data_IF_151693271953
#
_entry.id   IF_151693271953
#
_cell.length_a   1.000
_cell.length_b   1.000
_cell.length_c   1.000
_cell.angle_alpha   90.00
_cell.angle_beta   90.00
_cell.angle_gamma   90.00
#
_symmetry.space_group_name_H-M   'P 1'
#
loop_
_entity.id
_entity.type
_entity.pdbx_description
1 polymer ?
#
# COMPACT_ATOMS: atom_id res chain seq x y z
N UNK A 1 9.07 -31.64 28.29
CA UNK A 1 9.99 -32.70 27.30
C UNK A 1 11.11 -31.64 26.80
N UNK A 2 12.67 -31.30 27.84
CA UNK A 2 13.59 -30.39 27.44
C UNK A 2 14.29 -30.90 26.32
N UNK A 3 15.10 -30.37 25.28
CA UNK A 3 15.94 -30.22 24.58
C UNK A 3 16.27 -29.20 23.87
N UNK A 4 17.29 -28.13 23.73
CA UNK A 4 18.85 -28.49 23.88
C UNK A 4 19.18 -27.37 23.13
N UNK A 5 19.65 -26.14 23.60
CA UNK A 5 20.90 -25.14 22.75
C UNK A 5 21.69 -25.82 22.40
N UNK A 6 22.36 -25.33 21.14
CA UNK A 6 23.61 -25.73 20.58
C UNK A 6 23.90 -23.91 20.46
N UNK A 7 24.87 -23.12 21.40
CA UNK A 7 25.76 -22.92 20.62
C UNK A 7 26.45 -22.78 19.70
N UNK A 8 27.09 -22.27 18.60
CA UNK A 8 28.82 -22.32 17.96
C UNK A 8 29.00 -21.19 17.41
N UNK A 9 30.29 -20.73 18.06
CA UNK A 9 30.82 -18.96 18.07
C UNK A 9 32.30 -19.70 17.22
N UNK A 10 32.50 -19.77 16.33
CA UNK A 10 34.09 -19.30 15.93
C UNK A 10 34.25 -17.64 15.54
N UNK A 11 35.52 -17.24 15.85
CA UNK A 11 36.13 -16.44 16.31
C UNK A 11 37.01 -15.76 14.85
N UNK A 12 37.84 -14.49 14.76
CA UNK A 12 38.34 -13.66 14.07
C UNK A 12 39.34 -14.27 13.71
N UNK A 13 40.06 -13.42 12.65
CA UNK A 13 41.58 -12.90 12.28
C UNK A 13 41.39 -12.19 11.34
N UNK A 14 41.64 -11.01 10.98
CA UNK A 14 42.71 -10.31 11.61
C UNK A 14 43.65 -9.55 10.58
N UNK A 15 44.05 -8.46 10.14
CA UNK A 15 45.17 -8.16 9.63
C UNK A 15 45.59 -6.78 8.72
N UNK A 16 45.80 -5.71 8.83
CA UNK A 16 45.72 -4.49 7.40
C UNK A 16 46.90 -4.29 6.62
N UNK A 17 46.40 -3.74 5.75
CA UNK A 17 47.34 -3.63 4.98
C UNK A 17 47.87 -1.76 4.23
N UNK A 18 48.68 -1.17 4.29
CA UNK A 18 48.98 -0.10 4.55
C UNK A 18 48.52 1.21 3.37
N UNK A 19 48.68 2.23 3.70
CA UNK A 19 48.99 3.50 3.05
C UNK A 19 50.01 3.23 2.15
N UNK A 20 50.58 3.90 1.14
CA UNK A 20 51.48 5.37 0.39
C UNK A 20 50.93 5.81 -0.51
N UNK A 21 51.31 7.37 -0.59
CA UNK A 21 50.81 8.70 -1.27
C UNK A 21 52.14 8.79 -1.87
N UNK A 22 51.73 10.16 -2.95
CA UNK A 22 51.95 11.14 -4.12
C UNK A 22 50.86 11.37 -5.25
N UNK A 23 51.55 12.01 -5.78
CA UNK A 23 51.96 13.45 -5.76
C UNK A 23 50.56 14.74 -6.13
N UNK A 24 51.96 16.10 -5.87
CA UNK A 24 51.15 17.14 -6.34
C UNK A 24 51.13 17.28 -7.33
N UNK A 25 50.59 18.28 -8.13
CA UNK A 25 50.54 19.13 -9.20
C UNK A 25 49.68 20.07 -9.34
N UNK A 26 50.32 21.16 -9.45
CA UNK A 26 49.55 22.74 -9.17
C UNK A 26 49.88 23.16 -10.57
N UNK A 27 49.32 23.46 -11.41
CA UNK A 27 49.36 25.30 -12.54
C UNK A 27 48.18 26.26 -12.20
N UNK A 28 48.46 27.22 -12.59
CA UNK A 28 47.67 28.72 -12.80
C UNK A 28 46.27 28.84 -13.82
N UNK A 29 45.80 29.66 -12.65
CA UNK A 29 44.87 30.43 -13.47
C UNK A 29 45.40 31.90 -14.82
N UNK A 30 44.96 32.10 -15.90
CA UNK A 30 44.45 33.26 -15.77
C UNK A 30 43.21 33.95 -15.76
N UNK A 31 42.98 34.64 -15.23
CA UNK A 31 41.44 35.88 -15.09
C UNK A 31 41.47 36.24 -16.45
N UNK A 32 39.69 36.39 -16.85
CA UNK A 32 39.05 37.43 -17.35
C UNK A 32 37.63 37.79 -17.56
N UNK A 33 37.26 38.69 -16.40
CA UNK A 33 36.20 39.29 -16.07
C UNK A 33 35.59 39.90 -17.67
N UNK A 34 34.24 38.97 -17.97
CA UNK A 34 33.06 39.76 -19.01
C UNK A 34 31.94 39.69 -18.26
N UNK A 35 31.56 40.94 -17.78
CA UNK A 35 30.43 41.11 -17.55
C UNK A 35 29.02 41.48 -18.44
N UNK A 36 27.87 40.51 -18.72
CA UNK A 36 27.22 40.58 -19.79
C UNK A 36 25.78 41.57 -18.84
N UNK A 37 24.97 42.07 -19.77
CA UNK A 37 23.73 43.57 -19.33
C UNK A 37 23.04 42.29 -18.57
N UNK A 38 22.69 43.19 -17.64
CA UNK A 38 20.56 43.15 -16.67
C UNK A 38 20.14 42.76 -18.14
N UNK A 39 19.74 41.89 -18.47
CA UNK A 39 18.00 41.82 -18.69
C UNK A 39 16.55 41.33 -18.27
N UNK A 40 15.74 42.61 -17.98
CA UNK A 40 15.14 42.64 -17.17
C UNK A 40 13.95 41.19 -17.09
N UNK A 41 13.97 40.11 -16.83
CA UNK A 41 13.76 38.82 -16.88
C UNK A 41 12.00 39.12 -16.16
N UNK A 42 10.88 39.48 -16.18
CA UNK A 42 9.59 39.22 -16.19
C UNK A 42 9.62 38.00 -15.28
N UNK A 43 9.07 38.27 -14.03
CA UNK A 43 8.99 36.38 -13.70
C UNK A 43 8.01 35.66 -14.30
N UNK A 44 8.24 34.87 -14.23
CA UNK A 44 7.76 33.53 -14.70
C UNK A 44 6.75 33.07 -13.44
N UNK A 45 5.52 33.27 -14.10
CA UNK A 45 4.55 32.37 -12.84
C UNK A 45 5.07 30.92 -13.15
N UNK A 46 4.79 30.67 -11.87
CA UNK A 46 5.46 29.45 -11.26
C UNK A 46 4.15 28.43 -12.04
N UNK A 47 4.98 28.06 -13.07
CA UNK A 47 3.69 26.49 -13.23
C UNK A 47 3.34 25.79 -12.93
N UNK A 48 2.32 25.34 -11.84
CA UNK A 48 1.78 25.19 -10.40
C UNK A 48 2.48 23.73 -11.11
N UNK A 49 3.43 22.86 -10.41
CA UNK A 49 3.88 21.38 -10.29
C UNK A 49 2.55 20.85 -10.53
N UNK A 50 2.29 20.20 -11.19
CA UNK A 50 0.84 19.59 -11.71
C UNK A 50 1.63 17.92 -10.83
N UNK A 51 1.13 17.85 -9.37
CA UNK A 51 1.84 16.63 -9.05
C UNK A 51 1.19 15.53 -9.56
N UNK A 52 2.53 15.07 -10.15
CA UNK A 52 2.18 13.53 -10.74
C UNK A 52 1.66 12.62 -9.87
N UNK A 53 0.48 11.71 -10.30
CA UNK A 53 -0.23 10.47 -9.22
C UNK A 53 1.10 9.84 -9.30
N UNK A 54 0.50 8.80 -8.40
CA UNK A 54 1.77 7.14 -7.93
C UNK A 54 1.62 6.71 -9.60
N UNK A 55 2.79 5.93 -9.79
CA UNK A 55 3.02 5.26 -10.42
C UNK A 55 4.18 4.35 -10.07
N UNK A 56 3.58 3.01 -10.98
CA UNK A 56 4.05 1.69 -10.50
C UNK A 56 4.55 0.92 -12.14
N UNK A 57 5.91 0.50 -12.30
CA UNK A 57 6.15 0.39 -13.43
C UNK A 57 6.12 0.77 -15.01
N UNK A 58 6.28 2.32 -14.96
CA UNK A 58 5.44 3.01 -16.12
C UNK A 58 4.42 2.92 -16.05
N UNK A 59 3.49 2.33 -15.39
CA UNK A 59 2.01 2.81 -15.21
C UNK A 59 1.06 3.88 -14.20
N UNK A 60 0.68 4.94 -14.12
CA UNK A 60 -0.12 5.55 -13.45
C UNK A 60 -1.06 4.28 -12.47
N UNK A 61 -1.22 4.99 -11.37
CA UNK A 61 -1.89 4.16 -10.16
C UNK A 61 -3.52 5.18 -9.66
N UNK A 62 -4.27 5.03 -10.80
CA UNK A 62 -5.46 5.85 -11.34
C UNK A 62 -5.25 7.33 -11.23
N UNK A 63 -6.03 7.69 -11.93
CA UNK A 63 -6.09 9.51 -12.48
C UNK A 63 -6.10 9.80 -10.80
N UNK A 64 -5.28 11.10 -10.64
CA UNK A 64 -4.93 12.12 -9.78
C UNK A 64 -6.60 12.09 -8.43
N UNK A 65 -7.84 12.57 -9.43
CA UNK A 65 -9.11 12.71 -8.70
C UNK A 65 -9.21 11.69 -8.07
N UNK A 66 -9.30 9.97 -8.57
CA UNK A 66 -9.71 9.02 -7.72
C UNK A 66 -9.65 8.98 -6.53
N UNK A 67 -10.37 8.40 -5.68
CA UNK A 67 -10.60 8.29 -4.21
C UNK A 67 -9.21 7.64 -3.54
N UNK A 68 -8.62 7.26 -4.08
CA UNK A 68 -7.18 6.26 -3.71
C UNK A 68 -6.06 7.60 -3.30
N UNK A 69 -5.85 8.25 -4.82
CA UNK A 69 -5.16 9.79 -4.79
C UNK A 69 -5.60 10.95 -4.33
N UNK A 70 -6.40 11.24 -3.85
CA UNK A 70 -7.15 12.36 -3.12
C UNK A 70 -6.37 12.63 -1.80
N UNK A 71 -6.19 13.89 -1.57
CA UNK A 71 -5.78 14.34 -0.59
C UNK A 71 -7.04 14.23 0.37
N UNK A 72 -7.19 14.19 1.65
CA UNK A 72 -7.83 13.93 2.41
C UNK A 72 -7.64 15.26 4.15
N UNK A 73 -6.61 15.50 3.76
CA UNK A 73 -5.77 16.39 5.03
C UNK A 73 -6.51 17.27 5.74
N UNK A 74 -7.70 17.85 4.64
CA UNK A 74 -9.00 19.06 4.79
C UNK A 74 -10.16 18.41 4.84
N UNK A 75 -10.51 17.50 4.98
CA UNK A 75 -11.72 16.97 4.57
C UNK A 75 -12.04 16.49 6.35
N UNK A 76 -13.46 16.81 6.15
CA UNK A 76 -14.45 16.87 7.56
C UNK A 76 -14.18 15.76 8.46
N UNK A 77 -14.14 15.61 9.65
CA UNK A 77 -13.87 14.47 10.43
C UNK A 77 -15.64 14.17 10.38
N UNK A 78 -15.94 13.09 10.43
CA UNK A 78 -16.85 12.51 10.23
C UNK A 78 -17.67 12.52 11.93
N UNK A 79 -18.90 12.83 12.36
CA UNK A 79 -19.17 13.17 13.27
C UNK A 79 -19.26 12.06 14.92
N UNK A 80 -19.36 10.75 14.20
CA UNK A 80 -19.01 9.37 14.67
C UNK A 80 -17.85 9.13 14.75
N UNK A 81 -16.56 9.81 14.60
CA UNK A 81 -15.19 9.07 14.69
C UNK A 81 -14.96 8.50 15.67
N UNK A 82 -15.27 8.92 16.92
CA UNK A 82 -15.13 8.62 18.20
C UNK A 82 -15.89 7.19 18.64
N UNK A 83 -16.97 7.03 17.69
CA UNK A 83 -17.73 5.64 18.29
C UNK A 83 -16.97 4.86 17.36
N UNK A 84 -16.75 4.98 15.88
CA UNK A 84 -16.10 4.04 15.18
C UNK A 84 -14.64 3.38 16.15
N UNK A 85 -13.98 4.90 15.81
CA UNK A 85 -12.76 4.28 16.55
C UNK A 85 -12.48 3.45 18.01
N UNK A 86 -13.72 3.50 18.70
CA UNK A 86 -13.76 2.98 20.00
C UNK A 86 -14.59 1.46 19.39
N UNK A 87 -14.58 1.34 18.80
CA UNK A 87 -15.49 -0.20 17.72
C UNK A 87 -14.09 -0.80 17.25
N UNK A 88 -13.53 -0.53 16.59
CA UNK A 88 -12.41 -0.50 16.40
C UNK A 88 -10.92 -1.03 17.34
N UNK A 89 -11.45 -0.59 18.42
CA UNK A 89 -10.30 -0.93 19.72
C UNK A 89 -9.13 -0.29 19.46
N UNK A 90 -9.72 1.42 19.30
CA UNK A 90 -8.34 2.17 19.18
C UNK A 90 -7.81 2.97 20.49
N UNK A 91 -8.71 2.33 21.48
CA UNK A 91 -8.09 2.79 22.95
C UNK A 91 -6.87 2.08 23.31
N UNK A 92 -6.65 0.57 22.80
CA UNK A 92 -5.31 -0.30 22.81
C UNK A 92 -4.39 -0.74 22.06
N UNK A 93 -5.29 -0.83 20.95
CA UNK A 93 -4.04 -1.08 19.52
C UNK A 93 -3.24 0.17 19.30
N UNK A 94 -2.07 -0.37 18.24
CA UNK A 94 -1.45 0.42 18.09
C UNK A 94 -1.24 -0.23 16.06
N UNK A 95 -0.82 0.68 15.42
CA UNK A 95 -0.40 0.33 14.06
C UNK A 95 0.15 -0.35 13.67
N UNK A 96 0.10 -1.42 13.45
CA UNK A 96 0.57 -3.01 12.61
C UNK A 96 1.21 -2.81 11.16
N UNK A 97 2.30 -2.83 10.98
CA UNK A 97 3.11 -3.17 9.20
C UNK A 97 3.57 -4.37 9.27
N UNK A 98 2.66 -5.09 8.60
CA UNK A 98 2.70 -6.90 8.75
C UNK A 98 2.51 -6.85 7.42
N UNK A 99 3.81 -6.41 6.85
CA UNK A 99 3.93 -6.59 5.23
C UNK A 99 6.09 -6.80 5.46
N UNK A 100 7.07 -6.35 6.62
CA UNK A 100 8.00 -6.82 6.50
C UNK A 100 8.69 -8.39 6.66
N UNK A 101 8.08 -9.03 6.34
CA UNK A 101 8.02 -10.15 6.11
C UNK A 101 7.31 -11.27 5.09
N UNK A 102 7.23 -12.24 5.85
CA UNK A 102 5.99 -13.67 5.15
C UNK A 102 4.59 -12.84 4.84
N UNK A 103 4.35 -11.44 5.55
CA UNK A 103 2.62 -11.15 5.77
C UNK A 103 2.14 -10.43 4.28
N UNK A 104 3.67 -9.85 3.98
CA UNK A 104 3.55 -9.07 2.68
C UNK A 104 2.95 -9.53 1.84
N UNK A 105 2.51 -8.63 0.74
CA UNK A 105 1.75 -8.47 -0.25
C UNK A 105 2.41 -8.92 -1.33
N UNK A 106 2.49 -10.15 -2.30
CA UNK A 106 3.32 -10.42 -3.31
C UNK A 106 2.93 -10.05 -4.63
N UNK A 107 4.32 -9.32 -5.55
CA UNK A 107 3.22 -9.10 -6.72
C UNK A 107 4.11 -9.14 -8.13
N UNK A 108 3.68 -9.85 -9.17
CA UNK A 108 4.74 -9.33 -10.30
C UNK A 108 4.74 -8.51 -11.62
N UNK A 109 5.52 -8.33 -11.97
CA UNK A 109 5.09 -7.42 -13.51
C UNK A 109 6.02 -8.55 -14.37
N UNK A 110 4.83 -7.70 -15.06
CA UNK A 110 4.88 -9.12 -16.70
C UNK A 110 4.35 -7.65 -17.83
N UNK A 111 4.94 -8.63 -19.33
CA UNK A 111 4.83 -7.73 -20.26
C UNK A 111 3.70 -8.43 -20.96
N UNK A 112 3.19 -7.71 -21.59
CA UNK A 112 1.75 -7.87 -22.74
C UNK A 112 1.62 -9.06 -23.07
N UNK A 113 3.10 -9.93 -23.49
CA UNK A 113 3.08 -10.99 -24.80
C UNK A 113 2.82 -12.25 -23.36
N UNK A 114 3.12 -11.99 -21.68
CA UNK A 114 3.11 -13.18 -20.85
C UNK A 114 1.60 -13.97 -21.23
N UNK A 115 2.05 -15.00 -21.30
CA UNK A 115 1.33 -16.05 -21.68
C UNK A 115 -0.06 -16.35 -20.80
N UNK A 116 -0.87 -16.34 -21.28
CA UNK A 116 -2.43 -16.34 -20.21
C UNK A 116 -3.03 -17.49 -19.77
N UNK A 117 -3.33 -17.94 -19.13
CA UNK A 117 -4.01 -19.23 -18.36
C UNK A 117 -5.35 -19.52 -17.99
N UNK A 118 -5.90 -20.98 -18.19
CA UNK A 118 -7.31 -20.89 -17.62
C UNK A 118 -7.27 -20.47 -16.15
N UNK A 119 -8.52 -20.10 -15.86
CA UNK A 119 -8.79 -19.57 -14.49
C UNK A 119 -9.86 -20.58 -14.25
N UNK A 120 -10.69 -20.32 -12.84
CA UNK A 120 -12.02 -21.09 -12.43
C UNK A 120 -11.66 -20.32 -11.23
N UNK A 121 -13.35 -20.15 -10.77
CA UNK A 121 -13.24 -19.25 -9.51
C UNK A 121 -14.61 -19.63 -8.97
N UNK A 122 -14.53 -20.02 -7.32
CA UNK A 122 -15.65 -19.79 -6.38
C UNK A 122 -16.67 -18.87 -6.42
N UNK A 123 -16.49 -17.71 -6.79
CA UNK A 123 -17.45 -16.80 -6.75
C UNK A 123 -17.50 -16.32 -8.18
N UNK A 124 -17.76 -17.22 -8.79
CA UNK A 124 -17.90 -17.17 -10.63
C UNK A 124 -18.28 -15.56 -11.12
N UNK A 125 -19.78 -15.73 -10.60
CA UNK A 125 -20.51 -14.27 -10.84
C UNK A 125 -19.79 -13.16 -10.78
N UNK A 126 -18.98 -12.97 -9.65
CA UNK A 126 -18.21 -11.93 -8.86
C UNK A 126 -17.14 -11.68 -9.60
N UNK A 127 -16.41 -12.44 -10.38
CA UNK A 127 -15.39 -12.69 -11.03
C UNK A 127 -15.50 -12.28 -12.51
N UNK A 128 -14.24 -11.64 -12.98
CA UNK A 128 -13.76 -11.47 -14.45
C UNK A 128 -13.38 -12.91 -15.12
N UNK A 129 -13.62 -13.77 -15.74
CA UNK A 129 -13.43 -14.92 -16.55
C UNK A 129 -12.04 -14.41 -16.43
N UNK A 130 -11.28 -15.47 -16.64
CA UNK A 130 -9.88 -16.03 -17.31
C UNK A 130 -9.95 -15.95 -18.82
N UNK A 131 -9.15 -15.73 -19.44
CA UNK A 131 -7.77 -16.62 -19.02
C UNK A 131 -7.06 -15.12 -18.53
N UNK A 132 -5.87 -15.43 -17.34
CA UNK A 132 -5.20 -14.63 -16.56
C UNK A 132 -3.48 -14.63 -16.92
N UNK A 133 -2.76 -13.50 -17.01
CA UNK A 133 -1.42 -13.77 -17.60
C UNK A 133 -0.66 -13.96 -16.29
N UNK A 134 -0.96 -15.30 -15.89
CA UNK A 134 -0.69 -15.55 -14.46
C UNK A 134 0.82 -16.38 -14.72
N UNK A 135 2.39 -16.47 -14.49
CA UNK A 135 2.98 -17.15 -14.81
C UNK A 135 3.18 -18.43 -13.73
N UNK A 136 4.42 -19.24 -14.42
CA UNK A 136 4.31 -20.54 -13.58
C UNK A 136 4.67 -20.52 -11.89
N UNK A 137 5.51 -19.61 -12.38
CA UNK A 137 6.27 -19.37 -11.08
C UNK A 137 5.62 -18.23 -9.95
N UNK A 138 4.12 -18.07 -10.52
CA UNK A 138 3.86 -16.89 -9.75
C UNK A 138 3.81 -16.84 -8.09
N UNK A 139 4.47 -15.60 -7.87
CA UNK A 139 4.24 -15.60 -6.18
C UNK A 139 3.34 -15.30 -5.84
N UNK A 140 2.85 -16.82 -4.74
CA UNK A 140 1.32 -16.26 -4.22
C UNK A 140 1.76 -16.37 -2.34
N UNK A 141 0.78 -15.72 -1.95
CA UNK A 141 1.42 -14.83 -0.28
C UNK A 141 0.89 -15.88 0.74
N UNK A 142 1.99 -16.21 1.17
CA UNK A 142 2.43 -17.18 2.13
C UNK A 142 1.36 -17.52 2.89
N UNK A 143 0.89 -16.55 3.42
CA UNK A 143 -0.58 -16.87 4.50
C UNK A 143 -2.07 -17.50 3.80
N UNK A 144 -2.79 -18.03 4.57
CA UNK A 144 -4.19 -18.50 4.64
C UNK A 144 -4.58 -17.78 2.97
N UNK A 145 -4.50 -16.37 3.45
CA UNK A 145 -5.15 -15.80 2.02
C UNK A 145 -4.88 -16.07 0.78
N UNK A 146 -3.57 -16.21 0.14
CA UNK A 146 -3.34 -17.00 -0.72
C UNK A 146 -3.23 -15.44 -2.07
N UNK A 147 -3.56 -14.79 -1.60
CA UNK A 147 -3.28 -13.93 -2.30
C UNK A 147 -2.70 -13.54 -3.53
N UNK A 148 -2.71 -13.32 -5.01
CA UNK A 148 -1.71 -13.40 -6.26
C UNK A 148 -1.92 -11.90 -6.69
N UNK A 149 -1.32 -11.31 -7.35
CA UNK A 149 -1.49 -9.75 -7.89
C UNK A 149 0.11 -10.24 -9.47
N UNK A 150 -0.58 -9.85 -10.54
CA UNK A 150 0.16 -9.54 -11.69
C UNK A 150 -0.20 -8.36 -12.13
N UNK A 151 0.50 -7.49 -12.25
CA UNK A 151 0.82 -6.14 -13.01
C UNK A 151 1.04 -6.57 -14.61
N UNK A 152 0.26 -6.48 -15.62
CA UNK A 152 0.76 -6.02 -17.13
C UNK A 152 1.05 -4.92 -17.43
N UNK A 153 2.30 -4.58 -17.62
CA UNK A 153 2.57 -3.29 -17.46
C UNK A 153 2.45 -2.49 -19.03
N UNK A 154 2.41 -3.25 -19.75
CA UNK A 154 2.36 -2.21 -21.15
C UNK A 154 0.42 -2.52 -21.71
N UNK A 155 -0.32 -3.00 -20.42
CA UNK A 155 -2.03 -3.09 -20.50
C UNK A 155 -1.90 -1.29 -19.40
N UNK A 156 -1.36 -1.18 -18.50
CA UNK A 156 -1.47 -0.90 -17.21
C UNK A 156 -3.02 -1.53 -16.51
N UNK A 157 -2.98 -2.76 -16.79
CA UNK A 157 -3.78 -3.51 -16.09
C UNK A 157 -3.31 -4.57 -14.98
N UNK A 158 -4.26 -5.03 -13.23
CA UNK A 158 -3.68 -5.85 -12.57
C UNK A 158 -5.11 -6.60 -12.61
N UNK A 159 -4.09 -7.99 -12.18
CA UNK A 159 -5.13 -9.40 -12.34
C UNK A 159 -4.28 -9.76 -10.21
N UNK A 160 -5.94 -9.48 -9.63
CA UNK A 160 -5.84 -10.08 -8.50
C UNK A 160 -6.40 -11.00 -7.70
N UNK A 161 -6.26 -12.10 -7.28
CA UNK A 161 -7.07 -13.16 -6.57
C UNK A 161 -6.83 -13.34 -5.59
N UNK A 162 -7.92 -14.45 -4.72
CA UNK A 162 -7.55 -14.37 -3.18
C UNK A 162 -7.80 -16.06 -3.73
N UNK A 163 -7.36 -16.16 -2.07
CA UNK A 163 -7.12 -18.01 -2.01
C UNK A 163 -6.92 -18.97 -3.24
N UNK A 164 -5.57 -18.35 -3.89
CA UNK A 164 -4.86 -19.46 -5.09
C UNK A 164 -4.41 -20.43 -5.32
N UNK A 165 -4.81 -21.51 -6.02
CA UNK A 165 -4.00 -22.79 -6.17
C UNK A 165 -3.83 -22.84 -7.78
N UNK A 166 -2.88 -23.66 -7.94
CA UNK A 166 -2.14 -24.35 -8.96
C UNK A 166 -3.39 -24.77 -9.51
N UNK A 167 -4.14 -25.50 -11.09
CA UNK A 167 -4.95 -26.41 -11.07
C UNK A 167 -5.19 -26.81 -12.69
N UNK A 168 -4.15 -28.12 -12.72
CA UNK A 168 -4.28 -28.61 -14.38
C UNK A 168 -3.27 -27.54 -14.88
N UNK A 169 -3.73 -26.66 -15.87
CA UNK A 169 -2.57 -26.24 -16.91
C UNK A 169 -2.98 -24.40 -16.02
N UNK A 170 -4.04 -24.15 -15.40
CA UNK A 170 -4.13 -22.71 -14.81
C UNK A 170 -3.99 -22.78 -13.15
N UNK A 171 -4.68 -21.60 -12.61
CA UNK A 171 -5.50 -21.68 -11.22
C UNK A 171 -6.65 -21.86 -10.98
N UNK A 172 -7.17 -21.84 -9.88
CA UNK A 172 -7.99 -22.08 -9.42
C UNK A 172 -8.00 -20.82 -8.20
N UNK A 173 -8.82 -20.04 -7.57
CA UNK A 173 -9.21 -19.14 -6.73
C UNK A 173 -10.53 -19.04 -6.35
N UNK A 174 -10.53 -18.35 -5.10
CA UNK A 174 -11.81 -18.33 -4.77
C UNK A 174 -12.65 -16.47 -5.24
N UNK A 175 -12.30 -15.61 -5.82
CA UNK A 175 -12.60 -14.57 -6.28
C UNK A 175 -11.17 -14.04 -6.93
N UNK A 176 -11.75 -13.63 -8.19
CA UNK A 176 -10.61 -12.80 -9.14
C UNK A 176 -10.78 -11.31 -9.37
N UNK A 177 -10.17 -10.33 -9.79
CA UNK A 177 -10.45 -9.02 -10.02
C UNK A 177 -9.59 -8.74 -11.41
N UNK A 178 -10.22 -7.94 -12.02
CA UNK A 178 -8.76 -7.08 -13.07
C UNK A 178 -9.40 -5.47 -12.88
N UNK A 179 -7.82 -4.73 -12.69
CA UNK A 179 -8.14 -3.18 -12.58
C UNK A 179 -7.86 -2.98 -13.30
N UNK A 180 -8.16 -1.61 -14.16
CA UNK A 180 -7.98 -0.68 -15.17
C UNK A 180 -7.18 0.95 -14.45
N UNK A 181 -5.55 0.35 -14.30
CA UNK A 181 -5.18 1.26 -12.91
C UNK A 181 -5.02 3.34 -14.10
N UNK A 182 -5.30 3.25 -15.37
CA UNK A 182 -5.17 4.13 -16.30
C UNK A 182 -6.60 5.09 -16.02
N UNK A 183 -7.82 4.07 -16.05
CA UNK A 183 -9.24 4.56 -15.32
C UNK A 183 -9.67 5.22 -13.99
N UNK A 184 -8.86 3.97 -13.45
CA UNK A 184 -9.39 3.55 -12.06
C UNK A 184 -10.97 3.16 -12.03
N UNK A 185 -11.81 3.16 -12.81
CA UNK A 185 -13.27 2.52 -12.34
C UNK A 185 -13.55 1.95 -11.46
N UNK A 186 -14.55 1.86 -10.60
CA UNK A 186 -14.67 0.67 -10.07
C UNK A 186 -15.64 -0.50 -10.31
N UNK A 187 -15.47 -1.44 -9.40
CA UNK A 187 -16.07 -3.30 -9.82
C UNK A 187 -17.63 -2.33 -10.34
N UNK A 188 -18.64 -3.40 -10.34
CA UNK A 188 -20.02 -3.33 -10.28
C UNK A 188 -20.59 -3.41 -8.88
N UNK A 189 -21.26 -2.51 -8.37
CA UNK A 189 -21.94 -2.60 -6.90
C UNK A 189 -22.57 -3.88 -6.56
N UNK A 190 -22.13 -4.44 -5.61
CA UNK A 190 -21.78 -5.64 -5.03
C UNK A 190 -21.01 -6.63 -5.08
N UNK A 191 -20.28 -6.16 -5.84
CA UNK A 191 -19.15 -7.36 -6.34
C UNK A 191 -18.25 -7.20 -5.69
N UNK A 192 -17.34 -8.33 -4.87
CA UNK A 192 -16.15 -8.47 -4.04
C UNK A 192 -14.96 -8.37 -5.15
N UNK A 193 -13.64 -8.32 -4.82
CA UNK A 193 -12.46 -8.84 -5.42
C UNK A 193 -11.62 -9.63 -4.78
N UNK A 194 -10.00 -9.10 -5.00
CA UNK A 194 -9.35 -10.22 -3.73
C UNK A 194 -9.34 -9.58 -2.47
N UNK A 195 -10.05 -8.42 -2.42
CA UNK A 195 -10.11 -7.96 -0.88
C UNK A 195 -11.84 -8.15 -0.87
N UNK A 196 -11.78 -7.95 0.27
CA UNK A 196 -13.84 -8.30 1.20
C UNK A 196 -14.36 -6.75 0.44
N UNK A 197 -13.85 -5.97 0.62
CA UNK A 197 -14.55 -4.76 0.28
C UNK A 197 -14.70 -4.60 -1.33
N UNK A 198 -14.09 -5.56 -2.14
CA UNK A 198 -14.54 -5.07 -3.70
C UNK A 198 -13.03 -4.05 -4.17
N UNK A 199 -12.50 -3.57 -3.26
CA UNK A 199 -11.06 -3.02 -3.53
C UNK A 199 -9.69 -3.49 -4.43
N UNK A 200 -9.30 -2.93 -5.14
CA UNK A 200 -8.01 -3.40 -5.57
C UNK A 200 -6.53 -3.66 -4.06
N UNK A 201 -6.03 -4.41 -4.11
CA UNK A 201 -4.78 -4.71 -3.35
C UNK A 201 -3.77 -3.58 -3.72
N UNK A 202 -3.34 -4.18 -5.14
CA UNK A 202 -1.61 -3.38 -5.11
C UNK A 202 -1.72 -1.49 -5.16
N UNK A 203 -2.75 -1.19 -5.22
CA UNK A 203 -2.88 0.25 -5.69
C UNK A 203 -2.88 1.40 -3.56
N UNK A 204 -3.34 -0.01 -3.06
CA UNK A 204 -3.41 0.01 -1.38
C UNK A 204 -2.31 -0.28 -0.42
N UNK A 205 -1.28 -0.65 -1.32
CA UNK A 205 0.29 -0.97 -0.79
C UNK A 205 1.20 0.02 -0.44
N UNK A 206 1.52 0.15 0.66
CA UNK A 206 3.03 0.69 1.00
C UNK A 206 4.23 0.01 0.39
N UNK A 207 4.61 0.16 -0.56
CA UNK A 207 5.57 -0.14 -1.40
C UNK A 207 7.14 0.22 -0.92
N UNK A 208 7.95 -0.19 -1.25
CA UNK A 208 9.42 -0.17 -1.05
C UNK A 208 10.40 1.39 -1.95
N UNK A 209 9.59 0.91 -3.09
CA UNK A 209 9.94 1.96 -4.15
C UNK A 209 9.70 3.10 -3.86
N UNK A 210 8.31 3.45 -3.60
CA UNK A 210 7.78 4.47 -2.77
C UNK A 210 8.45 5.28 -2.00
N UNK A 211 8.21 3.84 -1.08
CA UNK A 211 8.69 4.93 0.36
C UNK A 211 10.34 5.40 0.91
N UNK A 212 10.70 4.17 -0.11
CA UNK A 212 12.31 4.32 0.59
C UNK A 212 12.62 5.02 -1.24
N UNK A 213 12.85 4.29 -2.14
CA UNK A 213 13.57 4.86 -3.10
C UNK A 213 13.30 6.25 -3.76
N UNK A 214 11.78 6.53 -3.21
CA UNK A 214 11.23 7.73 -3.67
C UNK A 214 10.80 8.38 -3.09
N UNK A 215 10.86 8.16 -1.43
CA UNK A 215 10.71 9.22 -0.07
C UNK A 215 9.42 9.63 -0.34
N UNK A 216 8.54 9.39 -0.84
CA UNK A 216 6.86 9.42 -0.63
C UNK A 216 5.66 8.81 -1.37
N UNK A 217 5.19 8.50 -0.49
CA UNK A 217 3.64 7.78 -1.34
C UNK A 217 2.73 8.69 -1.28
N UNK A 218 1.95 8.71 -2.68
CA UNK A 218 1.04 9.81 -3.14
C UNK A 218 -0.45 9.23 -2.86
N UNK A 219 -0.65 8.42 -2.11
CA UNK A 219 -2.09 7.36 -2.21
C UNK A 219 -2.64 7.20 -1.19
N UNK A 220 -3.46 6.72 -0.74
CA UNK A 220 -4.39 5.97 0.31
C UNK A 220 -3.67 4.60 0.95
N UNK A 221 -3.57 4.16 1.53
CA UNK A 221 -3.13 3.13 2.04
C UNK A 221 -4.37 1.80 2.44
N UNK A 222 -4.29 0.89 2.35
CA UNK A 222 -5.15 -0.53 2.61
C UNK A 222 -4.90 -0.75 4.03
N UNK A 223 -6.13 -1.18 5.13
CA UNK A 223 -6.15 -1.02 6.16
C UNK A 223 -7.01 -2.40 6.75
N UNK A 224 -6.70 -3.22 7.43
CA UNK A 224 -7.19 -4.68 7.76
C UNK A 224 -8.04 -4.35 9.34
N UNK A 225 -9.28 -3.97 9.31
CA UNK A 225 -9.97 -3.52 10.52
C UNK A 225 -10.24 -4.91 11.41
N UNK A 226 -10.66 -4.66 12.61
CA UNK A 226 -11.53 -6.12 13.45
C UNK A 226 -13.51 -5.57 13.44
N UNK A 227 -13.65 -6.79 12.85
CA UNK A 227 -15.17 -6.34 13.46
C UNK A 227 -16.23 -5.70 12.12
N UNK A 228 -15.96 -6.19 10.79
CA UNK A 228 -16.37 -4.74 9.95
C UNK A 228 -17.99 -5.39 9.92
N UNK A 229 -18.84 -4.26 9.77
CA UNK A 229 -20.03 -4.34 9.49
C UNK A 229 -20.27 -4.77 7.91
N UNK A 230 -22.13 -5.49 7.99
CA UNK A 230 -22.67 -5.80 6.90
C UNK A 230 -22.96 -4.45 5.80
N UNK A 231 -21.70 -3.96 5.62
CA UNK A 231 -22.37 -2.60 4.90
C UNK A 231 -21.25 -2.09 4.00
N UNK A 232 -20.78 -1.39 3.36
CA UNK A 232 -19.74 -0.29 2.56
C UNK A 232 -20.37 0.78 2.26
N UNK A 233 -19.20 1.75 2.07
CA UNK A 233 -19.00 3.22 1.56
C UNK A 233 -18.32 2.65 0.56
N UNK A 234 -18.54 3.85 -0.90
CA UNK A 234 -17.50 4.52 -1.65
C UNK A 234 -16.10 4.84 -1.12
N UNK A 235 -15.09 4.22 -1.87
CA UNK A 235 -15.09 4.00 -3.31
C UNK A 235 -15.31 2.30 -3.30
N UNK A 236 -15.84 1.43 -2.28
CA UNK A 236 -16.07 -0.16 -1.88
C UNK A 236 -17.29 -0.29 -2.16
N UNK A 237 -17.38 -1.39 -3.03
CA UNK A 237 -18.26 -2.28 -3.68
C UNK A 237 -19.12 -3.14 -2.97
N UNK A 238 -18.41 -3.40 -2.08
CA UNK A 238 -18.80 -4.64 -1.33
C UNK A 238 -18.33 -5.00 -0.55
N UNK A 239 -18.92 -6.07 0.70
CA UNK A 239 -19.07 -5.94 2.49
C UNK A 239 -18.72 -7.95 2.53
N UNK A 240 -17.86 -8.25 3.32
CA UNK A 240 -17.90 -9.55 3.75
C UNK A 240 -18.31 -9.33 5.44
N UNK A 241 -18.00 -8.18 5.91
CA UNK A 241 -18.69 -7.92 7.19
C UNK A 241 -19.61 -8.87 7.57
N UNK A 242 -20.26 -9.43 8.90
CA UNK A 242 -21.09 -10.53 9.60
C UNK A 242 -21.77 -9.35 10.78
N UNK A 243 -21.39 -8.23 10.85
CA UNK A 243 -22.36 -7.66 12.46
C UNK A 243 -23.29 -6.08 11.76
N UNK A 244 -23.85 -6.41 12.77
CA UNK A 244 -25.01 -5.02 12.50
C UNK A 244 -24.87 -4.22 13.52
N UNK A 245 -23.85 -4.37 14.53
CA UNK A 245 -23.90 -3.60 15.41
C UNK A 245 -23.38 -1.97 15.36
N UNK A 246 -24.31 -1.38 15.99
CA UNK A 246 -23.76 0.47 15.78
C UNK A 246 -22.60 0.75 15.57
N UNK A 247 -22.07 1.52 14.61
CA UNK A 247 -20.81 2.26 14.93
C UNK A 247 -19.79 0.85 14.26
N UNK A 248 -20.13 -0.20 13.61
CA UNK A 248 -18.66 -1.62 12.82
C UNK A 248 -18.63 -0.61 11.96
N UNK A 249 -17.43 -0.66 11.18
CA UNK A 249 -16.84 0.17 10.32
C UNK A 249 -17.29 -0.57 9.41
N UNK A 250 -17.95 0.23 8.42
CA UNK A 250 -17.97 -0.46 6.80
C UNK A 250 -16.72 -0.78 6.09
N UNK A 251 -16.75 -1.77 5.02
CA UNK A 251 -15.81 -1.57 4.02
C UNK A 251 -15.80 0.02 3.60
N UNK A 252 -14.51 0.17 2.83
CA UNK A 252 -14.02 1.78 2.51
C UNK A 252 -14.47 2.64 3.39
N UNK A 253 -14.61 2.61 4.38
CA UNK A 253 -14.52 3.54 5.88
C UNK A 253 -13.05 4.27 5.65
N UNK A 254 -12.55 5.28 5.31
CA UNK A 254 -11.39 5.93 5.28
C UNK A 254 -10.99 6.39 6.81
N UNK A 255 -9.96 6.06 7.28
CA UNK A 255 -9.13 6.76 8.14
C UNK A 255 -8.07 7.06 7.99
N UNK A 256 -7.28 8.62 8.56
CA UNK A 256 -6.14 9.30 8.57
C UNK A 256 -6.25 9.70 9.69
N UNK A 257 -4.23 9.39 9.94
CA UNK A 257 -3.46 10.02 11.00
C UNK A 257 -3.90 11.81 11.15
N UNK A 258 -3.85 12.37 12.40
CA UNK A 258 -4.29 13.07 12.74
C UNK A 258 -3.26 14.37 12.56
N UNK A 259 -3.52 15.14 11.93
CA UNK A 259 -2.93 16.53 11.61
C UNK A 259 -1.60 16.83 12.82
N UNK A 260 -2.34 16.79 13.59
CA UNK A 260 -1.71 17.16 15.36
C UNK A 260 -0.63 16.12 15.81
N UNK A 261 -0.67 14.85 14.96
CA UNK A 261 0.24 13.83 16.22
C UNK A 261 1.54 14.20 15.06
N UNK A 262 2.94 14.46 16.60
CA UNK A 262 4.06 14.62 16.58
C UNK A 262 5.09 13.29 15.38
N UNK A 263 5.13 14.24 14.03
CA UNK A 263 6.34 12.97 13.12
C UNK A 263 7.82 13.30 13.65
N UNK A 264 8.33 14.34 14.27
CA UNK A 264 9.80 14.66 14.67
C UNK A 264 10.51 12.89 14.95
N UNK A 265 10.24 12.27 15.80
CA UNK A 265 10.85 11.19 16.55
C UNK A 265 10.61 9.84 15.40
N UNK A 266 10.09 10.18 14.26
CA UNK A 266 10.17 9.31 13.22
C UNK A 266 10.97 9.50 11.88
N UNK A 267 11.57 8.48 11.28
CA UNK A 267 12.68 8.61 9.95
C UNK A 267 12.53 7.50 9.33
N UNK A 268 13.25 7.49 8.20
CA UNK A 268 12.94 6.23 6.63
C UNK A 268 11.80 6.14 6.11
N UNK A 269 11.56 4.84 6.16
CA UNK A 269 9.92 4.71 5.39
C UNK A 269 9.14 4.66 6.27
N UNK A 270 9.15 4.73 7.94
CA UNK A 270 7.82 4.36 8.59
C UNK A 270 7.52 6.10 8.61
N UNK A 271 8.26 7.41 8.84
CA UNK A 271 8.21 8.56 8.47
C UNK A 271 7.02 8.53 7.05
N UNK A 272 7.72 8.22 5.90
CA UNK A 272 7.29 8.80 4.60
C UNK A 272 5.58 7.93 5.06
N UNK A 273 5.51 6.57 5.35
CA UNK A 273 4.00 6.04 5.67
C UNK A 273 3.55 7.04 6.55
N UNK A 274 4.04 7.41 7.43
CA UNK A 274 3.02 8.19 8.23
C UNK A 274 2.45 9.41 7.73
N UNK A 275 3.37 10.65 6.77
CA UNK A 275 2.95 11.58 6.13
C UNK A 275 2.06 10.98 5.17
N UNK A 276 2.03 9.79 4.67
CA UNK A 276 1.29 9.26 3.50
C UNK A 276 -0.62 8.89 4.51
N UNK A 277 -0.28 8.32 5.58
CA UNK A 277 -1.43 8.39 6.40
C UNK A 277 -2.15 9.85 6.90
N UNK A 278 -1.37 10.75 7.25
CA UNK A 278 -1.89 11.90 7.91
C UNK A 278 -2.57 12.74 6.14
N UNK A 279 -2.25 12.75 5.26
CA UNK A 279 -2.44 13.64 3.84
C UNK A 279 -3.35 12.57 2.98
N UNK A 280 -3.44 11.38 2.99
CA UNK A 280 -4.14 10.21 2.15
C UNK A 280 -5.00 9.52 2.98
N UNK A 281 -4.53 8.90 4.17
CA UNK A 281 -4.93 8.46 4.80
C UNK A 281 -5.29 7.06 4.58
N UNK A 282 -6.00 6.30 5.09
CA UNK A 282 -6.34 4.12 4.77
C UNK A 282 -7.72 4.05 4.55
N UNK A 283 -7.90 2.96 3.52
CA UNK A 283 -9.32 2.53 3.68
C UNK A 283 -9.53 1.16 4.50
N UNK A 284 -10.55 0.89 5.22
CA UNK A 284 -10.94 -0.25 5.35
C UNK A 284 -10.89 -1.74 3.88
N UNK A 285 -10.26 -1.89 3.76
CA UNK A 285 -10.44 -3.30 2.40
C UNK A 285 -10.69 -4.56 3.23
N UNK A 286 -10.10 -4.90 4.20
CA UNK A 286 -10.40 -6.40 4.66
C UNK A 286 -10.74 -6.56 5.97
N UNK A 287 -11.63 -7.65 6.50
CA UNK A 287 -11.65 -7.70 8.18
C UNK A 287 -10.81 -8.74 8.30
N UNK A 288 -10.44 -8.63 9.51
CA UNK A 288 -9.51 -9.59 10.19
C UNK A 288 -10.89 -10.25 11.56
N UNK A 289 -11.08 -11.79 12.05
CA UNK A 289 -10.94 -11.52 13.58
C UNK A 289 -10.77 -11.08 14.53
N UNK A 290 -11.60 -10.36 15.86
CA UNK A 290 -10.86 -10.13 16.74
C UNK A 290 -11.00 -8.41 16.53
N UNK A 291 -10.02 -7.32 17.21
CA UNK A 291 -9.64 -6.41 17.36
C UNK A 291 -8.37 -6.02 16.14
N UNK A 292 -8.09 -5.56 15.48
CA UNK A 292 -6.68 -5.99 14.37
C UNK A 292 -6.59 -4.10 14.08
N UNK A 293 -5.47 -3.88 13.51
CA UNK A 293 -5.44 -2.66 13.15
C UNK A 293 -3.93 -2.63 12.33
N UNK A 294 -4.18 -2.86 11.36
CA UNK A 294 -2.72 -3.36 10.51
C UNK A 294 -2.85 -2.29 9.06
N UNK A 295 -1.65 -1.52 8.58
CA UNK A 295 -1.51 -1.39 7.27
C UNK A 295 -1.19 -2.57 6.53
N UNK A 296 -1.48 -2.56 4.79
CA UNK A 296 -0.83 -3.49 4.39
C UNK A 296 -0.05 -2.92 3.70
N UNK A 297 0.98 -3.63 3.17
CA UNK A 297 2.54 -2.99 2.32
C UNK A 297 2.68 -4.57 1.49
N UNK A 298 3.61 -3.71 0.12
CA UNK A 298 4.34 -4.91 -0.51
C UNK A 298 5.09 -5.91 -0.05
N UNK A 299 5.17 -6.76 -0.21
CA UNK A 299 6.55 -8.26 0.14
C UNK A 299 7.72 -7.44 -0.78
N UNK A 300 8.50 -7.21 0.05
CA UNK A 300 10.06 -7.00 -0.52
C UNK A 300 10.91 -6.95 0.78
N UNK A 301 12.31 -7.72 0.31
CA UNK A 301 13.19 -7.92 1.07
C UNK A 301 14.20 -7.24 1.87
N UNK A 302 13.71 -5.57 1.07
CA UNK A 302 14.71 -4.71 1.40
C UNK A 302 14.47 -4.19 2.85
N UNK A 303 13.40 -4.71 2.94
CA UNK A 303 11.95 -3.69 3.87
C UNK A 303 13.31 -3.37 5.74
N UNK A 304 13.54 -2.56 6.13
CA UNK A 304 14.35 -2.67 7.39
C UNK A 304 12.87 -2.82 8.51
N UNK A 305 13.06 -4.23 8.82
CA UNK A 305 11.83 -4.48 9.99
C UNK A 305 12.16 -3.46 11.39
N UNK A 306 13.81 -3.11 12.03
CA UNK A 306 13.65 -2.12 12.72
C UNK A 306 12.97 -0.63 12.39
N UNK A 307 13.15 -0.32 11.24
CA UNK A 307 12.40 0.89 10.44
C UNK A 307 10.66 0.52 10.98
N UNK A 308 10.32 -0.31 10.38
CA UNK A 308 9.19 -0.89 10.13
C UNK A 308 8.33 -0.75 11.80
N UNK A 309 9.24 -1.35 12.65
CA UNK A 309 8.64 -1.13 14.41
C UNK A 309 8.17 -0.04 14.89
N UNK A 310 8.86 1.47 13.85
CA UNK A 310 8.69 2.34 15.07
C UNK A 310 6.99 2.60 14.38
N UNK A 311 6.52 2.38 13.45
CA UNK A 311 4.98 2.47 13.72
C UNK A 311 4.35 1.66 14.42
N UNK A 312 4.76 0.46 15.30
CA UNK A 312 3.68 -0.23 16.18
C UNK A 312 4.16 1.11 17.83
N UNK A 313 4.50 2.25 17.63
CA UNK A 313 4.67 2.78 18.21
C UNK A 313 3.26 3.87 18.26
N UNK A 314 3.00 4.02 16.74
CA UNK A 314 1.63 4.82 16.94
C UNK A 314 0.28 4.12 17.39
N UNK A 315 -0.41 4.65 18.63
CA UNK A 315 -1.76 4.14 18.98
C UNK A 315 -3.05 4.57 18.01
N UNK A 316 -3.60 3.64 18.15
CA UNK A 316 -5.37 3.59 16.88
C UNK A 316 -5.74 5.11 17.54
N UNK A 317 -5.69 5.38 18.58
CA UNK A 317 -6.42 6.62 19.04
C UNK A 317 -5.92 8.11 18.59
N UNK A 318 -4.54 7.98 17.34
CA UNK A 318 -4.53 9.21 16.71
C UNK A 318 -4.83 9.17 15.49
N UNK A 319 -5.59 8.20 15.34
CA UNK A 319 -6.37 8.43 13.79
C UNK A 319 -7.48 8.95 14.18
N UNK A 320 -8.20 9.59 12.82
CA UNK A 320 -9.49 9.82 12.62
C UNK A 320 -10.30 9.52 11.90
N UNK A 321 -11.52 9.16 11.80
CA UNK A 321 -12.60 8.61 10.60
C UNK A 321 -12.71 9.97 9.57
N UNK A 322 -12.54 10.14 8.64
CA UNK A 322 -12.95 10.87 7.31
C UNK A 322 -14.40 10.91 7.07
N UNK A 323 -14.92 11.92 7.35
CA UNK A 323 -16.83 12.06 6.86
C UNK A 323 -17.13 11.45 5.90
N UNK A 324 -17.99 9.75 6.18
CA UNK A 324 -18.53 8.80 5.94
C UNK A 324 -19.63 9.48 4.59
N UNK A 325 -19.06 9.16 3.18
CA UNK A 325 -20.67 8.83 2.30
C UNK A 325 -21.90 8.21 2.22
N UNK A 326 -22.53 7.84 1.65
CA UNK A 326 -23.98 7.30 1.35
C UNK A 326 -23.61 5.73 1.63
N UNK A 327 -24.05 5.17 3.21
CA UNK A 327 -23.65 3.65 3.25
C UNK A 327 -24.63 2.96 2.76
N UNK A 328 -23.91 1.89 1.91
CA UNK A 328 -24.72 0.54 1.09
C UNK A 328 -25.03 -0.46 1.89
N UNK A 329 -25.77 -1.40 2.20
CA UNK A 329 -26.22 -2.32 3.10
C UNK A 329 -25.18 -3.57 2.34
N UNK A 330 -24.69 -4.56 2.76
CA UNK A 330 -24.16 -5.88 1.97
C UNK A 330 -25.29 -6.28 1.63
N UNK A 331 -25.04 -7.09 0.26
CA UNK A 331 -25.81 -8.13 -0.62
C UNK A 331 -25.57 -9.39 0.03
#
# INVERSE_FOLDING_TARGET
MRIGWALLALSACGGPIARSPGDAGSVASPDASVVPPEDGGVPQADAGVVSRGPTLAGCPVFPPDNAWNRDVSSEPVDSHSADYLAFMGASSLYLQPDFGGQYGQPFVVVPADQARVPMSFLYASQSEPGPYPFPRDLPIQANEDRHATVLVRDECRIYETYNTYASGSGFHADSGAIFDLASGAPRPDGWTSATAAGLPILPGLARYDEAVDQGEIRHALAFIAGGTAHAYVAPATHSSGSTNATYAPPMGLRVRLRADFDLSRFNGASLVILRALQRYGMFVTDSAGGQFWSVAGAQDSRWSITDLDQLKTVPASAFEVVRLGAVHSGQ
#
